data_IF_844505916328
#
_entry.id   IF_844505916328
#
_cell.length_a   1.000
_cell.length_b   1.000
_cell.length_c   1.000
_cell.angle_alpha   90.00
_cell.angle_beta   90.00
_cell.angle_gamma   90.00
#
_symmetry.space_group_name_H-M   'P 1'
#
loop_
_entity.id
_entity.type
_entity.pdbx_description
1 polymer ?
#
# COMPACT_ATOMS: atom_id res chain seq x y z
N UNK A 1 18.17 80.10 -8.09
CA UNK A 1 20.09 79.81 -7.57
C UNK A 1 20.23 81.01 -6.96
N UNK A 2 19.78 81.40 -5.87
CA UNK A 2 20.66 81.92 -4.65
C UNK A 2 19.23 81.67 -3.67
N UNK A 3 19.48 81.24 -2.32
CA UNK A 3 18.56 80.98 -1.01
C UNK A 3 18.27 82.05 -0.46
N UNK A 4 17.86 82.71 0.87
CA UNK A 4 18.56 82.07 2.34
C UNK A 4 17.55 81.28 3.19
N UNK A 5 18.44 80.75 3.69
CA UNK A 5 19.19 80.40 5.04
C UNK A 5 18.97 81.18 5.97
N UNK A 6 18.18 81.30 7.28
CA UNK A 6 18.97 80.65 8.19
C UNK A 6 18.31 80.26 9.83
N UNK A 7 18.36 79.00 10.24
CA UNK A 7 18.87 78.13 11.31
C UNK A 7 18.60 78.68 12.70
N UNK A 8 18.14 76.95 13.11
CA UNK A 8 18.11 77.16 15.28
C UNK A 8 17.60 77.54 16.17
N UNK A 9 17.66 76.83 16.86
CA UNK A 9 17.52 76.95 18.24
C UNK A 9 16.48 76.10 19.10
N UNK A 10 17.17 75.11 19.85
CA UNK A 10 16.25 74.10 20.43
C UNK A 10 16.53 74.37 22.37
N UNK A 11 14.97 74.59 22.63
CA UNK A 11 15.34 74.84 24.03
C UNK A 11 14.30 74.11 24.64
N UNK A 12 14.79 73.17 25.91
CA UNK A 12 13.97 72.82 26.74
C UNK A 12 14.30 73.24 28.26
N UNK A 13 12.47 72.75 28.98
CA UNK A 13 12.97 72.38 30.17
C UNK A 13 11.49 72.87 31.07
N UNK A 14 11.95 71.41 31.58
CA UNK A 14 11.58 71.25 32.91
C UNK A 14 9.90 71.18 33.87
N UNK A 15 9.04 70.26 33.60
CA UNK A 15 8.65 69.54 35.07
C UNK A 15 7.69 70.28 35.82
N UNK A 16 6.16 69.90 35.98
CA UNK A 16 5.54 69.33 37.52
C UNK A 16 4.72 68.32 37.14
N UNK A 17 4.94 67.39 38.21
CA UNK A 17 4.66 66.38 39.01
C UNK A 17 3.32 66.56 39.10
N UNK A 18 1.98 65.96 39.27
CA UNK A 18 1.16 65.16 40.24
C UNK A 18 0.00 64.44 39.27
N UNK A 19 -0.41 63.57 39.89
CA UNK A 19 -1.39 62.51 40.13
C UNK A 19 -2.71 62.28 38.83
N UNK A 20 -2.54 61.12 38.37
CA UNK A 20 -4.41 60.97 37.52
C UNK A 20 -3.60 58.94 37.23
N UNK A 21 -3.65 58.08 38.09
CA UNK A 21 -3.24 57.00 37.10
C UNK A 21 -4.71 56.38 37.13
N UNK A 22 -4.83 56.05 35.66
CA UNK A 22 -5.50 55.42 34.93
C UNK A 22 -4.76 54.41 33.77
N UNK A 23 -4.40 53.38 33.78
CA UNK A 23 -3.91 52.88 32.46
C UNK A 23 -4.93 52.88 31.75
N UNK A 24 -4.48 52.77 30.51
CA UNK A 24 -5.09 52.41 29.11
C UNK A 24 -5.80 51.48 29.37
N UNK A 25 -7.41 51.30 29.57
CA UNK A 25 -8.11 50.51 29.53
C UNK A 25 -7.75 49.61 28.22
N UNK A 26 -7.78 48.71 28.07
CA UNK A 26 -7.52 47.94 26.70
C UNK A 26 -9.05 47.97 26.38
N UNK A 27 -9.36 49.28 25.50
CA UNK A 27 -10.15 48.98 24.91
C UNK A 27 -10.31 47.48 23.83
N UNK A 28 -10.57 46.88 24.42
CA UNK A 28 -10.91 45.79 23.15
C UNK A 28 -12.23 46.21 22.66
N UNK A 29 -11.77 45.82 21.38
CA UNK A 29 -12.90 45.62 20.45
C UNK A 29 -14.49 45.23 20.91
N UNK A 30 -15.42 45.86 21.03
CA UNK A 30 -16.85 46.64 21.51
C UNK A 30 -17.76 44.87 21.74
N UNK A 31 -18.10 44.63 22.41
CA UNK A 31 -18.30 43.59 22.81
C UNK A 31 -19.73 43.11 21.87
N UNK A 32 -19.87 43.40 20.50
CA UNK A 32 -20.70 42.96 19.46
C UNK A 32 -19.70 43.07 18.27
N UNK A 33 -18.42 43.15 18.10
CA UNK A 33 -17.86 43.90 16.97
C UNK A 33 -17.49 42.26 15.85
N UNK A 34 -18.50 42.45 14.81
CA UNK A 34 -18.64 41.30 13.65
C UNK A 34 -18.22 42.13 12.36
N UNK A 35 -18.05 41.21 11.60
CA UNK A 35 -17.35 41.49 10.30
C UNK A 35 -18.68 41.47 9.35
N UNK A 36 -18.47 42.23 8.45
CA UNK A 36 -19.35 42.21 7.37
C UNK A 36 -19.06 41.47 6.07
N UNK A 37 -19.32 40.61 5.40
CA UNK A 37 -19.01 39.56 4.17
C UNK A 37 -20.31 39.61 2.98
N UNK A 38 -19.48 40.23 1.77
CA UNK A 38 -20.45 40.64 0.36
C UNK A 38 -20.26 39.46 -0.58
N UNK A 39 -21.01 38.32 -0.59
CA UNK A 39 -20.69 37.59 -1.46
C UNK A 39 -21.43 37.56 -2.74
N UNK A 40 -20.70 37.36 -3.71
CA UNK A 40 -20.78 37.78 -5.19
C UNK A 40 -20.57 36.65 -5.98
N UNK A 41 -21.68 35.82 -6.78
CA UNK A 41 -21.14 34.74 -7.44
C UNK A 41 -21.52 34.71 -8.85
N UNK A 42 -20.79 34.62 -10.17
CA UNK A 42 -21.53 34.59 -11.21
C UNK A 42 -20.90 33.80 -11.82
N UNK A 43 -21.79 32.54 -12.06
CA UNK A 43 -22.34 31.21 -13.35
C UNK A 43 -21.32 32.05 -14.57
N UNK A 44 -20.08 31.41 -15.07
CA UNK A 44 -18.98 31.74 -16.09
C UNK A 44 -19.92 30.94 -17.34
N UNK A 45 -20.62 29.90 -17.45
CA UNK A 45 -21.97 29.45 -18.78
C UNK A 45 -22.99 28.34 -17.61
N UNK A 46 -24.10 28.81 -17.96
CA UNK A 46 -25.04 27.78 -17.60
C UNK A 46 -26.03 27.93 -18.73
N UNK A 47 -26.41 25.84 -19.33
CA UNK A 47 -27.36 25.75 -19.89
C UNK A 47 -28.90 26.23 -19.99
N UNK A 48 -29.63 27.25 -20.85
CA UNK A 48 -30.73 27.78 -20.62
C UNK A 48 -31.76 26.06 -20.01
N UNK A 49 -32.30 26.41 -18.68
CA UNK A 49 -32.90 25.35 -18.22
C UNK A 49 -32.66 24.44 -17.21
N UNK A 50 -31.29 24.92 -16.30
CA UNK A 50 -30.51 23.88 -15.13
C UNK A 50 -31.36 23.69 -13.96
N UNK A 51 -32.61 24.50 -14.07
CA UNK A 51 -33.15 24.24 -12.77
C UNK A 51 -32.75 24.81 -11.17
N UNK A 52 -32.07 25.72 -11.57
CA UNK A 52 -31.19 26.04 -9.86
C UNK A 52 -32.31 27.10 -9.69
N UNK A 53 -33.07 27.12 -8.22
CA UNK A 53 -33.56 27.82 -7.93
C UNK A 53 -32.70 28.56 -5.92
N UNK A 54 -31.69 27.94 -5.48
CA UNK A 54 -31.26 28.11 -3.96
C UNK A 54 -30.52 27.68 -4.19
N UNK A 55 -29.46 29.23 -3.73
CA UNK A 55 -28.22 28.94 -3.53
C UNK A 55 -28.08 28.38 -2.01
N UNK A 56 -26.89 27.81 -1.17
CA UNK A 56 -26.39 27.83 0.12
C UNK A 56 -25.18 27.88 0.46
N UNK A 57 -25.13 29.02 1.12
CA UNK A 57 -23.33 29.49 1.30
C UNK A 57 -23.12 29.24 2.64
N UNK A 58 -22.14 28.18 2.86
CA UNK A 58 -21.55 27.74 3.92
C UNK A 58 -20.37 28.70 4.39
N UNK A 59 -20.29 28.76 5.53
CA UNK A 59 -18.45 29.12 6.10
C UNK A 59 -18.66 28.29 7.39
N UNK A 60 -17.37 27.55 7.20
CA UNK A 60 -16.53 26.83 8.35
C UNK A 60 -15.29 27.31 8.92
N UNK A 61 -14.85 26.82 10.06
CA UNK A 61 -14.06 26.69 10.46
C UNK A 61 -13.81 25.60 11.69
N UNK A 62 -12.54 24.27 11.07
CA UNK A 62 -13.13 23.31 11.91
C UNK A 62 -14.17 22.43 12.05
N UNK A 63 -14.94 22.52 13.29
CA UNK A 63 -16.07 22.01 13.54
C UNK A 63 -17.27 22.49 13.76
N UNK A 64 -17.20 23.89 13.39
CA UNK A 64 -18.15 25.10 13.23
C UNK A 64 -18.50 25.41 11.65
N UNK A 65 -20.01 25.35 11.63
CA UNK A 65 -20.36 25.42 10.11
C UNK A 65 -21.80 26.55 10.61
N UNK A 66 -21.74 27.18 9.49
CA UNK A 66 -22.97 28.35 9.57
C UNK A 66 -23.33 28.45 8.03
N UNK A 67 -24.83 28.40 8.00
CA UNK A 67 -25.32 28.10 7.10
C UNK A 67 -26.29 29.02 6.26
N UNK A 68 -26.39 29.66 5.24
CA UNK A 68 -27.32 30.95 4.73
C UNK A 68 -27.82 30.29 3.44
N UNK A 69 -29.68 30.05 3.63
CA UNK A 69 -29.78 29.95 2.15
C UNK A 69 -30.60 31.27 1.60
N UNK A 70 -30.42 31.12 0.51
CA UNK A 70 -30.33 32.55 -0.73
C UNK A 70 -30.81 32.53 -2.06
N UNK A 71 -31.86 33.32 -2.15
CA UNK A 71 -32.60 32.98 -3.58
C UNK A 71 -31.37 33.84 -4.59
N UNK A 72 -31.51 32.55 -5.46
CA UNK A 72 -30.68 32.98 -6.91
C UNK A 72 -31.86 34.02 -7.66
N UNK A 73 -31.29 35.18 -7.96
CA UNK A 73 -32.01 36.19 -9.40
C UNK A 73 -31.16 36.00 -10.10
N UNK A 74 -31.52 35.30 -10.92
CA UNK A 74 -31.16 34.95 -13.06
C UNK A 74 -29.61 34.16 -12.51
N UNK A 75 -28.60 34.60 -12.91
CA UNK A 75 -27.09 34.38 -12.62
C UNK A 75 -26.34 34.60 -11.27
N UNK A 76 -27.00 35.57 -10.66
CA UNK A 76 -26.41 36.50 -9.82
C UNK A 76 -26.99 35.79 -8.39
N UNK A 77 -25.69 35.44 -7.32
CA UNK A 77 -26.09 35.28 -5.95
C UNK A 77 -25.09 36.73 -5.33
N UNK A 78 -26.02 37.14 -4.47
CA UNK A 78 -25.82 38.18 -3.45
C UNK A 78 -26.89 38.52 -2.41
N UNK A 79 -25.26 38.20 -1.10
CA UNK A 79 -26.34 38.22 0.15
C UNK A 79 -24.62 38.96 1.11
N UNK A 80 -25.87 39.84 1.73
CA UNK A 80 -25.03 40.61 2.88
C UNK A 80 -24.87 39.83 4.39
N UNK A 81 -24.21 39.65 4.82
CA UNK A 81 -23.49 38.32 5.95
C UNK A 81 -23.11 38.58 6.94
N UNK A 82 -23.79 38.82 8.09
CA UNK A 82 -22.99 39.20 9.31
C UNK A 82 -22.09 38.15 10.05
N UNK A 83 -20.93 38.35 10.43
CA UNK A 83 -20.17 36.89 10.52
C UNK A 83 -19.32 37.09 11.48
N UNK A 84 -18.70 36.24 12.62
CA UNK A 84 -17.55 36.60 13.45
C UNK A 84 -16.41 36.37 12.42
N UNK A 85 -15.82 37.74 13.21
CA UNK A 85 -14.28 37.88 12.80
C UNK A 85 -13.49 36.33 12.88
N UNK A 86 -12.40 36.48 11.86
CA UNK A 86 -11.71 35.68 11.79
C UNK A 86 -11.16 35.02 10.24
N UNK A 87 -10.44 33.56 10.59
CA UNK A 87 -10.65 32.52 9.16
C UNK A 87 -11.49 31.87 9.25
N UNK A 88 -11.98 31.66 7.83
CA UNK A 88 -12.67 31.15 7.29
C UNK A 88 -13.03 30.10 6.29
N UNK A 89 -13.33 29.00 5.95
CA UNK A 89 -13.65 28.58 4.51
C UNK A 89 -14.80 29.13 4.13
N UNK A 90 -15.37 29.46 3.38
CA UNK A 90 -16.33 29.65 2.34
C UNK A 90 -16.71 28.90 1.22
N UNK A 91 -17.68 28.19 1.09
CA UNK A 91 -18.56 27.44 -0.06
C UNK A 91 -19.64 27.66 -0.43
N UNK A 92 -19.92 27.67 -1.89
CA UNK A 92 -21.36 28.48 -2.19
C UNK A 92 -21.47 26.66 -3.13
N UNK A 93 -23.27 26.72 -2.57
CA UNK A 93 -23.83 25.21 -3.36
C UNK A 93 -25.11 26.05 -4.53
N UNK A 94 -25.37 25.44 -5.33
CA UNK A 94 -26.45 26.38 -5.86
C UNK A 94 -27.02 24.84 -6.46
N UNK A 95 -28.48 25.07 -5.92
CA UNK A 95 -29.23 23.27 -5.73
C UNK A 95 -30.83 24.00 -6.69
N UNK A 96 -31.24 22.67 -7.86
CA UNK A 96 -32.37 22.88 -8.13
C UNK A 96 -33.71 22.99 -7.18
N UNK A 97 -34.63 22.49 -7.49
CA UNK A 97 -36.02 22.53 -6.84
C UNK A 97 -36.15 21.32 -5.94
N UNK A 98 -35.86 20.22 -6.07
CA UNK A 98 -35.35 18.59 -5.65
C UNK A 98 -34.20 18.86 -4.49
N UNK A 99 -33.38 19.84 -4.56
CA UNK A 99 -32.25 20.10 -3.53
C UNK A 99 -31.09 19.49 -4.02
N UNK A 100 -30.78 19.57 -5.36
CA UNK A 100 -29.60 18.32 -6.00
C UNK A 100 -28.66 19.57 -6.09
N UNK A 101 -27.50 19.20 -5.72
CA UNK A 101 -26.13 20.30 -6.60
C UNK A 101 -25.72 20.08 -7.83
N UNK A 102 -26.11 21.10 -8.21
CA UNK A 102 -25.92 21.34 -9.80
C UNK A 102 -24.83 22.19 -9.70
N UNK A 103 -24.24 23.27 -9.21
CA UNK A 103 -22.97 23.50 -9.24
C UNK A 103 -22.19 24.01 -7.50
N UNK A 104 -21.21 24.33 -7.31
CA UNK A 104 -20.56 24.46 -6.60
C UNK A 104 -19.29 25.32 -6.64
N UNK A 105 -18.85 25.66 -5.57
CA UNK A 105 -17.28 26.15 -5.27
C UNK A 105 -16.54 25.37 -4.66
N UNK A 106 -14.94 25.21 -5.14
CA UNK A 106 -14.03 24.85 -4.66
C UNK A 106 -14.08 25.55 -2.86
N UNK A 107 -13.71 25.40 -1.66
CA UNK A 107 -13.90 25.86 -0.40
C UNK A 107 -12.38 26.76 -0.61
N UNK A 108 -12.91 28.01 -0.35
CA UNK A 108 -11.69 29.47 -0.46
C UNK A 108 -11.75 29.67 1.16
N UNK A 109 -10.32 30.24 1.17
CA UNK A 109 -9.94 30.44 3.02
C UNK A 109 -10.62 31.84 2.51
N UNK A 110 -11.06 32.81 3.59
CA UNK A 110 -11.52 34.27 3.75
C UNK A 110 -10.96 34.70 4.73
N UNK A 111 -10.42 36.11 4.84
CA UNK A 111 -10.13 36.76 6.35
C UNK A 111 -11.30 37.84 6.62
N UNK A 112 -12.14 37.68 7.55
CA UNK A 112 -12.93 38.42 8.23
C UNK A 112 -12.49 39.34 9.06
N UNK A 113 -12.45 40.50 8.87
CA UNK A 113 -12.08 41.67 9.97
C UNK A 113 -13.09 42.57 10.36
N UNK A 114 -12.47 43.18 11.56
CA UNK A 114 -13.49 44.21 12.13
C UNK A 114 -13.57 45.27 11.18
N UNK A 115 -14.86 45.81 11.10
CA UNK A 115 -15.60 46.92 10.87
C UNK A 115 -15.48 46.91 9.58
N UNK A 116 -14.94 46.02 8.66
CA UNK A 116 -14.88 46.23 7.14
C UNK A 116 -15.62 44.74 6.15
N UNK A 117 -16.36 45.58 5.35
CA UNK A 117 -16.74 44.94 4.06
C UNK A 117 -16.02 44.16 3.32
N UNK A 118 -16.02 42.65 3.28
CA UNK A 118 -15.15 41.62 2.75
C UNK A 118 -16.31 41.74 1.10
N UNK A 119 -15.90 42.11 0.03
CA UNK A 119 -16.16 41.43 -1.31
C UNK A 119 -16.29 39.93 -1.80
N UNK A 120 -16.27 39.03 -1.91
CA UNK A 120 -15.64 37.71 -2.14
C UNK A 120 -16.38 37.27 -3.33
N UNK A 121 -15.27 37.30 -4.62
CA UNK A 121 -16.23 36.75 -5.77
C UNK A 121 -15.59 34.94 -5.87
N UNK A 122 -17.15 34.47 -5.84
CA UNK A 122 -16.48 32.55 -6.23
C UNK A 122 -16.92 32.69 -7.19
N UNK A 123 -15.95 31.52 -8.19
CA UNK A 123 -16.12 30.88 -9.32
C UNK A 123 -16.31 29.14 -8.88
N UNK A 124 -17.72 29.04 -9.81
CA UNK A 124 -18.66 27.71 -9.96
C UNK A 124 -18.17 27.06 -10.33
N UNK A 125 -17.87 25.56 -10.27
CA UNK A 125 -18.02 24.08 -10.99
C UNK A 125 -19.01 23.52 -10.62
N UNK A 126 -19.18 22.95 -11.67
CA UNK A 126 -20.32 21.51 -11.98
C UNK A 126 -20.05 20.39 -10.22
N UNK A 127 -21.55 20.37 -10.10
CA UNK A 127 -21.78 19.59 -8.55
C UNK A 127 -20.91 18.62 -9.06
N UNK A 128 -20.35 17.69 -7.79
CA UNK A 128 -19.46 16.52 -7.45
C UNK A 128 -20.84 15.15 -7.87
N UNK A 129 -20.17 14.08 -8.49
CA UNK A 129 -20.93 12.97 -8.63
C UNK A 129 -20.89 11.96 -7.11
N UNK A 130 -22.02 11.37 -7.08
CA UNK A 130 -21.45 10.53 -6.31
C UNK A 130 -21.38 8.98 -6.80
N UNK A 131 -20.29 8.67 -6.12
CA UNK A 131 -19.63 7.11 -6.31
C UNK A 131 -20.13 6.17 -5.17
N UNK A 132 -21.13 5.78 -5.72
CA UNK A 132 -22.03 4.55 -4.70
C UNK A 132 -20.99 3.32 -4.79
N UNK A 133 -20.09 2.99 -3.96
CA UNK A 133 -18.97 1.74 -4.24
C UNK A 133 -19.70 0.54 -3.54
N UNK A 134 -19.78 -0.75 -3.65
CA UNK A 134 -20.09 -2.23 -2.94
C UNK A 134 -18.86 -2.70 -3.09
N UNK A 135 -17.73 -3.07 -1.94
CA UNK A 135 -17.14 -4.11 -1.94
C UNK A 135 -18.11 -5.56 -1.73
N UNK A 136 -17.87 -6.49 -3.01
CA UNK A 136 -18.14 -7.88 -2.27
C UNK A 136 -17.00 -8.38 -2.05
N UNK A 137 -16.91 -9.34 -1.11
CA UNK A 137 -16.14 -10.17 -1.33
C UNK A 137 -16.25 -11.61 -1.51
N UNK A 138 -17.84 -11.98 -0.83
CA UNK A 138 -18.32 -12.86 -1.48
C UNK A 138 -18.10 -14.11 -0.52
N UNK A 139 -18.44 -15.47 -0.75
CA UNK A 139 -17.83 -16.29 0.23
C UNK A 139 -16.71 -17.08 0.66
N UNK A 140 -15.79 -16.61 -0.30
CA UNK A 140 -14.45 -17.46 -0.23
C UNK A 140 -14.00 -17.31 1.19
N UNK A 141 -13.19 -18.62 1.87
CA UNK A 141 -12.70 -18.44 3.18
C UNK A 141 -11.53 -17.17 2.87
N UNK A 142 -10.72 -17.10 1.50
CA UNK A 142 -10.04 -16.40 1.27
C UNK A 142 -9.88 -14.77 2.30
N UNK A 143 -10.98 -14.40 1.65
CA UNK A 143 -11.57 -13.42 2.08
C UNK A 143 -12.03 -12.50 3.69
N UNK A 144 -11.52 -13.95 4.67
CA UNK A 144 -12.31 -13.60 5.55
C UNK A 144 -11.40 -13.33 6.94
N UNK A 145 -10.26 -12.61 6.46
CA UNK A 145 -9.69 -11.85 7.50
C UNK A 145 -9.63 -10.59 6.78
N UNK A 146 -9.84 -9.65 5.17
CA UNK A 146 -10.28 -8.47 4.74
C UNK A 146 -11.23 -7.98 5.76
N UNK A 147 -10.39 -6.82 6.54
CA UNK A 147 -11.50 -5.90 7.51
C UNK A 147 -10.82 -4.54 6.90
N UNK A 148 -10.22 -4.19 5.89
CA UNK A 148 -9.67 -2.56 5.80
C UNK A 148 -9.52 -2.87 3.84
N UNK A 149 -9.93 -1.60 3.51
CA UNK A 149 -9.61 -1.53 1.85
C UNK A 149 -8.95 0.45 1.93
N UNK A 150 -7.91 -0.06 1.14
CA UNK A 150 -7.86 1.85 0.54
C UNK A 150 -8.36 1.72 -1.00
N UNK A 151 -9.32 3.03 -1.15
CA UNK A 151 -9.71 3.10 -2.46
C UNK A 151 -9.09 4.35 -3.20
N UNK A 152 -8.41 4.45 -3.87
CA UNK A 152 -7.87 5.43 -4.98
C UNK A 152 -8.51 5.71 -6.16
N UNK A 153 -9.06 7.44 -5.72
CA UNK A 153 -9.06 7.95 -7.14
C UNK A 153 -8.29 8.70 -7.76
N UNK A 154 -7.28 8.45 -9.25
CA UNK A 154 -5.87 8.90 -9.29
C UNK A 154 -5.08 9.18 -7.79
N UNK A 155 -4.48 10.09 -7.49
CA UNK A 155 -3.57 9.65 -6.49
C UNK A 155 -3.82 9.47 -4.57
N UNK A 156 -5.31 10.46 -5.14
CA UNK A 156 -6.09 10.75 -3.84
C UNK A 156 -6.61 9.23 -3.03
N UNK A 157 -6.52 9.08 -2.34
CA UNK A 157 -6.61 8.27 -1.13
C UNK A 157 -7.89 8.11 0.04
N UNK A 158 -8.86 7.02 0.11
CA UNK A 158 -9.49 7.15 1.15
C UNK A 158 -9.45 5.48 1.73
N UNK A 159 -9.51 5.27 3.09
CA UNK A 159 -8.86 4.31 3.81
C UNK A 159 -10.30 3.73 4.52
N UNK A 160 -11.22 3.03 4.29
CA UNK A 160 -12.26 2.20 4.75
C UNK A 160 -12.21 0.69 5.40
N UNK A 161 -12.39 0.91 6.70
CA UNK A 161 -12.28 0.05 8.15
C UNK A 161 -13.68 -0.62 8.25
N UNK A 162 -13.58 -2.08 8.56
CA UNK A 162 -15.05 -2.46 8.93
C UNK A 162 -14.70 -3.09 10.06
N UNK A 163 -15.78 -4.02 10.57
CA UNK A 163 -15.63 -5.06 11.82
C UNK A 163 -16.49 -6.13 11.33
N UNK A 164 -15.59 -7.61 11.49
CA UNK A 164 -17.07 -8.76 10.64
C UNK A 164 -16.83 -8.79 9.22
N UNK A 165 -17.43 -9.68 8.31
CA UNK A 165 -18.37 -9.98 7.06
C UNK A 165 -19.33 -9.63 6.55
N UNK A 166 -20.31 -9.42 7.95
CA UNK A 166 -21.73 -9.63 7.98
C UNK A 166 -22.10 -8.52 6.32
N UNK A 167 -21.78 -9.25 4.89
CA UNK A 167 -22.41 -8.74 4.22
C UNK A 167 -21.69 -7.84 3.04
N UNK A 168 -21.91 -7.37 1.82
CA UNK A 168 -20.74 -6.02 1.23
C UNK A 168 -20.85 -4.69 1.93
N UNK A 169 -19.78 -4.37 1.92
CA UNK A 169 -19.23 -2.73 2.08
C UNK A 169 -19.88 -2.06 1.32
N UNK A 170 -20.66 -1.13 1.83
CA UNK A 170 -21.40 -0.04 1.16
C UNK A 170 -20.35 1.77 1.05
N UNK A 171 -20.04 2.27 0.70
CA UNK A 171 -19.14 3.73 1.12
C UNK A 171 -19.67 4.45 -0.48
N UNK A 172 -19.86 5.92 0.24
CA UNK A 172 -20.13 6.93 -0.91
C UNK A 172 -19.58 7.79 -0.59
N UNK A 173 -18.71 7.82 -2.01
CA UNK A 173 -17.96 8.90 -2.71
C UNK A 173 -18.47 10.30 -3.24
N UNK A 174 -17.82 11.67 -2.54
CA UNK A 174 -18.29 12.33 -3.73
C UNK A 174 -17.09 12.90 -4.33
N UNK A 175 -17.05 13.20 -5.64
CA UNK A 175 -16.23 13.57 -6.52
C UNK A 175 -16.45 14.63 -7.95
N UNK A 176 -15.61 15.42 -7.89
CA UNK A 176 -15.81 15.93 -8.76
C UNK A 176 -15.89 15.38 -10.24
N UNK A 177 -16.69 16.00 -11.06
CA UNK A 177 -16.81 15.34 -12.71
C UNK A 177 -15.57 15.17 -13.38
N UNK A 178 -15.71 14.21 -13.94
CA UNK A 178 -14.37 13.99 -14.43
C UNK A 178 -14.00 12.23 -15.15
N UNK A 179 -12.95 11.66 -15.23
CA UNK A 179 -12.46 10.57 -15.51
C UNK A 179 -10.95 10.32 -14.51
N UNK A 180 -11.30 9.06 -13.89
CA UNK A 180 -10.44 9.07 -12.66
C UNK A 180 -10.09 7.45 -12.99
N UNK A 181 -8.90 7.24 -12.75
CA UNK A 181 -8.14 5.63 -12.56
C UNK A 181 -8.59 5.54 -11.16
N UNK A 182 -9.55 4.69 -10.94
CA UNK A 182 -9.80 3.78 -9.59
C UNK A 182 -9.01 2.79 -9.55
N UNK A 183 -8.41 2.40 -8.53
CA UNK A 183 -7.72 1.16 -7.30
C UNK A 183 -8.69 0.73 -6.38
N UNK A 184 -8.84 -0.28 -5.56
CA UNK A 184 -9.31 -0.44 -4.54
C UNK A 184 -8.13 -1.60 -4.23
N UNK A 185 -7.64 -1.81 -2.87
CA UNK A 185 -6.68 -2.62 -2.19
C UNK A 185 -6.78 -3.30 -0.84
N UNK A 186 -7.04 -4.60 -0.50
CA UNK A 186 -7.64 -4.93 0.31
C UNK A 186 -6.81 -5.52 1.33
N UNK A 187 -6.88 -5.30 2.80
CA UNK A 187 -5.78 -5.60 3.89
C UNK A 187 -6.48 -5.98 5.22
N UNK A 188 -6.12 -7.25 5.56
CA UNK A 188 -6.33 -7.11 7.03
C UNK A 188 -6.05 -6.60 8.21
N UNK A 189 -5.74 -6.53 9.01
CA UNK A 189 -5.49 -5.83 10.61
C UNK A 189 -4.81 -4.36 10.18
N UNK A 190 -4.14 -3.98 9.43
CA UNK A 190 -3.47 -2.76 9.20
C UNK A 190 -3.14 -2.52 7.83
N UNK A 191 -2.82 -1.17 7.73
CA UNK A 191 -2.45 -0.20 5.88
C UNK A 191 -0.50 -0.86 5.76
N UNK A 192 -0.45 -1.96 6.82
CA UNK A 192 1.38 -2.03 6.59
C UNK A 192 1.17 -3.25 5.14
N UNK A 193 2.62 -2.99 4.58
CA UNK A 193 2.82 -3.75 3.16
C UNK A 193 2.45 -5.28 3.28
N UNK A 194 3.02 -6.11 4.54
CA UNK A 194 2.87 -6.78 5.17
C UNK A 194 1.37 -8.04 4.98
N UNK A 195 0.44 -6.46 5.37
CA UNK A 195 -0.79 -7.27 5.54
C UNK A 195 -1.88 -6.58 4.24
N UNK A 196 -1.18 -6.44 3.43
CA UNK A 196 -2.14 -6.47 1.83
C UNK A 196 -2.58 -8.01 1.58
N UNK A 197 -3.07 -8.22 1.33
CA UNK A 197 -4.24 -9.39 0.87
C UNK A 197 -4.40 -9.43 -0.62
N UNK A 198 -5.04 -7.84 -1.00
CA UNK A 198 -4.87 -7.47 -2.64
C UNK A 198 -4.53 -6.67 -3.05
N UNK A 199 -3.59 -6.58 -3.69
CA UNK A 199 -3.12 -4.78 -4.40
C UNK A 199 -3.97 -4.42 -5.50
N UNK A 200 -5.41 -5.08 -5.48
CA UNK A 200 -6.25 -4.20 -6.99
C UNK A 200 -5.42 -4.13 -8.21
N UNK A 201 -6.57 -4.06 -9.10
CA UNK A 201 -6.31 -3.79 -10.67
C UNK A 201 -6.89 -1.96 -10.98
N UNK A 202 -6.06 -1.54 -11.78
CA UNK A 202 -6.42 -0.09 -12.42
C UNK A 202 -7.76 -0.23 -13.06
N UNK A 203 -8.74 0.72 -13.05
CA UNK A 203 -9.61 0.86 -13.81
C UNK A 203 -9.93 2.61 -13.99
N UNK A 204 -10.74 2.56 -15.03
CA UNK A 204 -11.28 3.90 -15.74
C UNK A 204 -12.73 3.69 -14.93
N UNK A 205 -13.02 4.93 -14.13
CA UNK A 205 -14.50 5.17 -14.41
C UNK A 205 -14.69 6.66 -14.56
N UNK A 206 -15.77 6.62 -14.93
CA UNK A 206 -16.20 8.17 -15.15
C UNK A 206 -17.29 8.56 -14.43
N UNK A 207 -17.32 9.72 -13.84
CA UNK A 207 -18.11 10.59 -12.45
C UNK A 207 -18.57 11.56 -13.32
N UNK A 208 -20.05 11.65 -13.64
CA UNK A 208 -20.82 12.59 -14.09
C UNK A 208 -21.24 13.92 -13.21
N UNK A 209 -21.58 15.60 -13.63
CA UNK A 209 -22.26 16.07 -12.56
C UNK A 209 -23.51 15.56 -11.92
N UNK A 210 -23.78 16.03 -10.80
CA UNK A 210 -24.97 15.58 -9.92
C UNK A 210 -25.68 14.05 -10.60
N UNK A 211 -24.46 13.39 -10.29
CA UNK A 211 -25.29 11.85 -10.75
C UNK A 211 -24.46 10.70 -9.88
N UNK A 212 -25.16 10.01 -9.78
CA UNK A 212 -25.24 8.81 -8.73
C UNK A 212 -24.56 7.32 -9.98
N UNK A 213 -23.18 7.15 -9.63
CA UNK A 213 -22.50 6.05 -10.04
C UNK A 213 -22.61 4.72 -9.24
N UNK A 214 -23.43 4.08 -9.32
CA UNK A 214 -23.24 2.63 -8.43
C UNK A 214 -22.11 1.89 -8.95
N UNK A 215 -21.12 1.32 -8.25
CA UNK A 215 -20.29 0.93 -8.57
C UNK A 215 -20.25 -0.94 -7.86
N UNK A 216 -20.18 -1.88 -8.25
CA UNK A 216 -20.48 -2.87 -7.65
C UNK A 216 -18.44 -4.14 -8.05
N UNK A 217 -17.86 -3.76 -7.12
CA UNK A 217 -16.25 -4.28 -7.02
C UNK A 217 -16.75 -5.67 -6.09
N UNK A 218 -15.87 -6.37 -6.90
CA UNK A 218 -15.06 -7.36 -5.75
C UNK A 218 -13.62 -7.66 -6.72
N UNK A 219 -12.67 -8.49 -5.72
CA UNK A 219 -11.33 -8.90 -5.63
C UNK A 219 -11.39 -9.53 -7.57
N UNK A 220 -10.16 -9.47 -7.75
CA UNK A 220 -10.19 -10.27 -8.94
C UNK A 220 -9.04 -11.90 -8.74
N UNK A 221 -9.77 -12.99 -8.86
CA UNK A 221 -9.36 -14.13 -8.65
C UNK A 221 -8.81 -14.89 -10.07
N UNK A 222 -8.01 -15.66 -10.01
CA UNK A 222 -7.29 -16.39 -10.95
C UNK A 222 -7.26 -18.06 -10.44
N UNK A 223 -7.85 -19.00 -11.16
CA UNK A 223 -7.07 -20.42 -10.88
C UNK A 223 -5.60 -20.80 -10.91
N UNK A 224 -5.41 -21.00 -9.55
CA UNK A 224 -4.15 -21.59 -9.60
C UNK A 224 -4.03 -23.06 -9.37
N UNK A 225 -3.45 -24.21 -10.54
CA UNK A 225 -3.14 -25.15 -10.53
C UNK A 225 -1.57 -25.42 -10.04
N UNK A 226 -1.38 -26.43 -8.94
CA UNK A 226 -0.39 -27.03 -8.29
C UNK A 226 -0.47 -28.52 -8.67
N UNK A 227 0.85 -29.11 -9.00
CA UNK A 227 1.37 -30.09 -9.39
C UNK A 227 2.53 -29.86 -8.46
N UNK A 228 2.45 -31.35 -7.91
CA UNK A 228 3.39 -32.07 -7.26
C UNK A 228 4.23 -33.56 -7.58
N UNK A 229 5.51 -33.86 -7.89
CA UNK A 229 6.03 -35.37 -7.92
C UNK A 229 6.33 -35.18 -6.88
N UNK A 230 6.56 -36.83 -6.50
CA UNK A 230 7.14 -37.27 -5.18
C UNK A 230 8.04 -38.19 -5.34
N UNK A 231 9.12 -37.81 -4.82
CA UNK A 231 10.59 -38.25 -5.52
C UNK A 231 11.30 -39.16 -3.98
N UNK A 232 10.94 -40.73 -4.24
CA UNK A 232 11.54 -41.37 -3.54
C UNK A 232 12.86 -41.59 -3.30
N UNK A 233 13.34 -41.26 -2.38
CA UNK A 233 15.41 -42.03 -1.96
C UNK A 233 15.25 -42.96 -1.95
N UNK A 234 16.48 -43.20 -3.16
CA UNK A 234 16.39 -44.76 -3.26
C UNK A 234 17.14 -45.74 -1.99
N UNK A 235 16.68 -47.05 -1.99
CA UNK A 235 17.37 -47.90 -0.74
C UNK A 235 18.55 -47.67 -1.13
N UNK A 236 19.51 -48.86 0.25
CA UNK A 236 20.57 -48.59 -0.20
C UNK A 236 20.82 -50.34 -1.17
N UNK A 237 21.53 -49.88 -1.61
CA UNK A 237 22.53 -51.24 -2.59
C UNK A 237 22.45 -52.38 -1.67
N UNK A 238 22.81 -53.38 -2.16
CA UNK A 238 22.34 -55.19 -0.95
C UNK A 238 23.63 -55.20 -1.69
N UNK A 239 24.18 -56.71 -0.90
CA UNK A 239 25.22 -57.37 -1.04
C UNK A 239 26.44 -56.98 -1.69
N UNK A 240 26.96 -55.76 -1.16
CA UNK A 240 28.41 -54.79 -1.23
C UNK A 240 29.58 -55.98 -1.14
N UNK A 241 30.34 -56.67 -1.64
CA UNK A 241 31.39 -57.46 -1.50
C UNK A 241 32.28 -57.11 -2.67
N UNK A 242 33.87 -57.40 -2.33
CA UNK A 242 35.67 -56.92 -2.69
C UNK A 242 35.94 -58.01 -2.88
N UNK A 243 36.66 -57.83 -3.90
CA UNK A 243 38.10 -58.87 -3.65
C UNK A 243 39.30 -58.38 -4.07
N UNK A 244 40.29 -58.24 -3.47
CA UNK A 244 41.31 -57.73 -3.85
C UNK A 244 42.32 -58.53 -4.59
N UNK A 245 42.97 -57.92 -5.53
CA UNK A 245 43.83 -58.62 -6.72
C UNK A 245 44.89 -57.83 -7.06
N UNK A 246 46.00 -57.60 -7.35
CA UNK A 246 47.26 -56.80 -7.62
C UNK A 246 47.10 -55.35 -7.56
N UNK A 247 47.09 -55.11 -6.18
CA UNK A 247 46.90 -53.94 -5.06
C UNK A 247 45.41 -53.25 -5.97
N UNK A 248 44.28 -53.64 -6.30
CA UNK A 248 43.12 -53.15 -6.76
C UNK A 248 42.32 -53.75 -5.83
N UNK A 249 40.88 -53.07 -5.87
CA UNK A 249 40.08 -53.48 -4.98
C UNK A 249 38.60 -53.76 -5.87
N UNK A 250 38.10 -54.72 -6.29
CA UNK A 250 37.36 -54.84 -7.31
C UNK A 250 36.08 -55.07 -6.15
N UNK A 251 34.78 -54.07 -6.48
CA UNK A 251 34.18 -54.00 -5.86
C UNK A 251 32.83 -54.42 -6.48
N UNK A 252 31.96 -55.32 -6.07
CA UNK A 252 30.57 -55.40 -6.73
C UNK A 252 29.36 -55.52 -5.76
N UNK A 253 28.30 -55.47 -6.24
CA UNK A 253 26.72 -55.27 -5.22
C UNK A 253 25.60 -55.96 -6.32
N UNK A 254 24.53 -55.60 -5.77
CA UNK A 254 22.89 -56.65 -6.43
C UNK A 254 22.62 -55.07 -7.37
N UNK A 255 22.42 -55.21 -8.85
CA UNK A 255 21.48 -54.11 -9.19
C UNK A 255 20.31 -53.97 -8.35
N UNK A 256 19.89 -52.57 -8.42
CA UNK A 256 19.07 -51.77 -7.87
C UNK A 256 17.69 -52.30 -8.15
N UNK A 257 16.48 -53.10 -7.68
CA UNK A 257 15.27 -53.39 -8.79
C UNK A 257 14.19 -52.20 -8.71
N UNK A 258 14.53 -50.83 -8.28
CA UNK A 258 13.94 -49.44 -8.56
C UNK A 258 14.76 -49.38 -10.32
N UNK A 259 13.65 -49.48 -11.64
CA UNK A 259 14.10 -48.64 -12.57
C UNK A 259 14.62 -47.79 -12.88
N UNK A 260 14.51 -46.54 -12.18
CA UNK A 260 14.39 -44.96 -11.91
C UNK A 260 15.87 -44.83 -10.74
N UNK A 261 16.41 -45.90 -10.70
CA UNK A 261 17.57 -45.10 -10.76
C UNK A 261 18.87 -45.48 -11.56
N UNK A 262 19.48 -44.76 -11.66
CA UNK A 262 20.11 -44.35 -12.68
C UNK A 262 21.34 -44.18 -12.26
N UNK A 263 22.36 -44.88 -11.71
CA UNK A 263 23.76 -45.35 -10.88
C UNK A 263 24.07 -44.91 -9.56
N UNK A 264 25.19 -45.18 -9.42
CA UNK A 264 25.78 -45.16 -8.03
C UNK A 264 27.02 -44.48 -7.67
N UNK A 265 27.12 -44.04 -6.47
CA UNK A 265 28.58 -43.30 -6.02
C UNK A 265 28.62 -44.17 -5.14
N UNK A 266 29.96 -44.57 -5.45
CA UNK A 266 31.03 -45.45 -4.27
C UNK A 266 32.08 -44.30 -3.44
N UNK A 267 32.04 -45.10 -2.41
CA UNK A 267 32.74 -44.09 -0.85
C UNK A 267 33.48 -45.41 -0.55
N UNK A 268 34.78 -44.69 0.30
CA UNK A 268 35.80 -44.82 0.29
C UNK A 268 36.47 -44.27 2.06
N UNK A 269 36.82 -45.43 2.98
CA UNK A 269 36.98 -44.26 4.37
C UNK A 269 38.71 -45.46 4.76
N UNK A 270 39.64 -45.03 4.82
CA UNK A 270 40.52 -45.02 5.22
C UNK A 270 40.96 -44.81 6.93
N UNK A 271 40.41 -43.63 7.33
CA UNK A 271 40.13 -43.36 8.56
C UNK A 271 39.19 -43.12 9.22
N UNK A 272 38.53 -43.65 10.11
CA UNK A 272 37.27 -43.86 10.64
C UNK A 272 37.11 -42.26 11.33
N UNK A 273 37.94 -41.60 11.38
CA UNK A 273 37.71 -40.19 12.17
C UNK A 273 37.58 -39.05 11.21
N UNK A 274 37.59 -39.46 9.79
CA UNK A 274 37.40 -38.89 8.81
C UNK A 274 36.13 -39.38 7.83
N UNK A 275 35.48 -38.41 7.16
CA UNK A 275 34.40 -38.35 6.59
C UNK A 275 34.67 -39.33 5.36
N UNK A 276 33.87 -40.60 4.60
CA UNK A 276 33.99 -41.08 3.49
C UNK A 276 33.88 -40.18 2.39
N UNK A 277 35.51 -40.55 1.52
CA UNK A 277 35.24 -39.85 0.49
C UNK A 277 34.58 -40.69 -0.59
N UNK A 278 33.93 -39.26 -1.61
CA UNK A 278 33.56 -40.36 -2.86
C UNK A 278 34.67 -40.61 -3.99
N UNK A 279 34.78 -41.81 -4.39
CA UNK A 279 35.46 -42.40 -5.29
C UNK A 279 34.80 -42.07 -6.95
N UNK A 280 33.80 -41.98 -6.85
CA UNK A 280 33.13 -41.64 -8.24
C UNK A 280 32.26 -40.26 -7.70
N UNK A 281 33.00 -38.74 -8.25
CA UNK A 281 32.23 -37.89 -8.23
C UNK A 281 30.92 -37.74 -9.45
N UNK A 282 30.94 -38.68 -10.49
CA UNK A 282 30.22 -38.95 -11.02
C UNK A 282 29.54 -40.58 -11.11
N UNK A 283 28.50 -40.56 -10.85
CA UNK A 283 27.52 -42.40 -11.25
C UNK A 283 28.12 -43.46 -11.66
N UNK A 284 28.49 -44.19 -11.30
CA UNK A 284 28.62 -45.06 -11.86
C UNK A 284 27.82 -46.08 -12.62
N UNK A 285 27.47 -46.43 -13.74
CA UNK A 285 25.97 -46.78 -14.36
C UNK A 285 26.04 -48.65 -13.70
N UNK A 286 27.60 -49.19 -13.53
CA UNK A 286 27.22 -50.80 -13.79
C UNK A 286 27.65 -50.79 -12.22
N UNK A 287 26.64 -51.75 -11.65
CA UNK A 287 26.94 -52.46 -10.14
C UNK A 287 28.07 -52.69 -9.55
N UNK A 288 29.40 -52.17 -10.21
CA UNK A 288 30.98 -52.71 -10.50
C UNK A 288 31.77 -51.68 -10.16
N UNK A 289 33.06 -51.53 -9.49
CA UNK A 289 33.45 -50.42 -9.44
C UNK A 289 35.28 -51.21 -9.26
N UNK A 290 35.95 -50.58 -9.39
CA UNK A 290 37.68 -50.66 -9.61
C UNK A 290 38.59 -49.73 -8.98
N UNK A 291 38.82 -49.70 -7.36
CA UNK A 291 39.40 -48.85 -6.86
C UNK A 291 41.02 -49.23 -6.91
N UNK A 292 42.20 -48.25 -7.49
CA UNK A 292 43.24 -48.25 -7.18
C UNK A 292 43.44 -48.07 -5.86
N UNK A 293 44.26 -48.93 -5.32
CA UNK A 293 44.43 -48.53 -3.74
C UNK A 293 46.29 -48.77 -3.46
N UNK A 294 46.82 -48.29 -5.14
CA UNK A 294 48.52 -48.16 -4.42
C UNK A 294 48.75 -46.59 -3.57
N UNK A 295 48.22 -45.64 -3.60
CA UNK A 295 48.40 -44.27 -2.93
C UNK A 295 47.76 -44.55 -1.70
N UNK A 296 46.61 -45.41 -1.54
CA UNK A 296 46.52 -45.98 -0.01
C UNK A 296 47.65 -46.43 0.48
N UNK A 297 47.93 -47.63 0.20
CA UNK A 297 49.51 -48.28 0.73
C UNK A 297 50.79 -47.35 0.79
N UNK A 298 50.75 -45.95 0.77
CA UNK A 298 51.92 -44.63 0.84
C UNK A 298 51.39 -44.39 2.10
N UNK A 299 50.08 -44.43 2.66
CA UNK A 299 49.73 -44.17 3.96
C UNK A 299 49.38 -44.75 5.75
N UNK A 300 49.94 -45.49 5.35
CA UNK A 300 49.89 -47.18 5.99
C UNK A 300 48.92 -47.44 6.28
N UNK A 301 48.02 -47.24 5.54
CA UNK A 301 46.44 -47.91 5.98
C UNK A 301 46.47 -49.05 6.04
N UNK A 302 45.62 -49.74 7.15
CA UNK A 302 45.59 -51.42 7.21
C UNK A 302 44.55 -51.72 6.44
N UNK A 303 43.90 -51.10 6.49
CA UNK A 303 42.03 -51.58 5.83
C UNK A 303 41.61 -50.29 5.68
N UNK A 304 40.60 -50.38 4.40
CA UNK A 304 39.79 -49.41 4.29
C UNK A 304 38.02 -49.62 4.08
N UNK A 305 37.12 -48.67 4.32
CA UNK A 305 36.11 -49.20 4.63
C UNK A 305 34.87 -48.65 3.26
N UNK A 306 34.42 -49.93 2.72
CA UNK A 306 33.08 -48.86 1.32
C UNK A 306 31.99 -49.14 1.65
N UNK A 307 31.36 -48.05 1.26
CA UNK A 307 29.96 -48.61 1.07
C UNK A 307 29.18 -47.57 -0.46
N UNK A 308 28.31 -47.97 -0.78
CA UNK A 308 27.57 -47.87 -1.89
C UNK A 308 26.21 -47.34 -1.97
N UNK A 309 25.92 -45.69 -2.88
CA UNK A 309 24.36 -45.32 -2.88
C UNK A 309 24.29 -45.47 -4.38
N UNK A 310 22.74 -45.78 -4.08
CA UNK A 310 21.97 -45.63 -5.35
C UNK A 310 21.50 -44.14 -5.96
N UNK A 311 21.37 -43.83 -6.92
CA UNK A 311 20.90 -42.23 -7.17
C UNK A 311 20.04 -42.61 -8.24
N UNK A 312 19.09 -41.83 -7.94
CA UNK A 312 17.62 -41.43 -8.82
C UNK A 312 18.26 -40.16 -9.89
N UNK A 313 17.24 -40.26 -10.72
CA UNK A 313 17.46 -39.36 -12.06
C UNK A 313 17.09 -37.89 -11.48
N UNK A 314 16.90 -37.72 -9.99
CA UNK A 314 16.95 -36.33 -9.36
C UNK A 314 18.69 -35.95 -8.49
N UNK A 315 19.61 -36.68 -9.49
CA UNK A 315 20.62 -36.69 -8.64
C UNK A 315 20.77 -36.66 -7.30
N UNK A 316 19.69 -37.09 -6.81
CA UNK A 316 20.16 -37.21 -5.30
C UNK A 316 20.13 -38.56 -4.34
N UNK A 317 21.61 -38.56 -3.79
CA UNK A 317 21.79 -40.08 -3.57
C UNK A 317 20.96 -40.76 -2.24
N UNK A 318 20.70 -41.62 -2.85
CA UNK A 318 20.14 -42.76 -1.89
C UNK A 318 21.14 -43.03 -0.49
N UNK A 319 20.16 -44.17 0.34
CA UNK A 319 20.91 -44.65 1.60
C UNK A 319 21.61 -45.99 0.91
N UNK A 320 23.30 -45.62 1.97
CA UNK A 320 24.17 -45.78 1.63
C UNK A 320 24.13 -47.37 2.46
N UNK A 321 24.87 -48.71 1.44
CA UNK A 321 24.97 -49.66 1.75
C UNK A 321 25.69 -50.14 3.06
N UNK A 322 25.58 -51.35 3.84
CA UNK A 322 26.14 -51.82 5.01
C UNK A 322 27.57 -51.15 4.66
N UNK A 323 28.39 -50.93 5.41
CA UNK A 323 29.81 -51.04 5.23
C UNK A 323 30.97 -52.40 5.27
N UNK A 324 31.18 -52.55 4.36
CA UNK A 324 32.06 -53.36 3.73
C UNK A 324 33.57 -53.06 4.11
N UNK A 325 34.20 -53.24 5.54
CA UNK A 325 35.81 -53.67 5.63
C UNK A 325 36.74 -54.18 4.68
N UNK A 326 37.74 -54.20 3.83
CA UNK A 326 38.71 -54.65 3.23
C UNK A 326 39.91 -54.32 3.86
N UNK A 327 40.58 -55.43 4.74
CA UNK A 327 41.94 -55.33 4.68
C UNK A 327 42.68 -55.21 3.63
N UNK A 328 43.97 -54.21 3.76
CA UNK A 328 44.85 -54.34 2.66
C UNK A 328 46.44 -54.92 3.72
N UNK A 329 46.12 -55.92 2.35
CA UNK A 329 47.73 -56.59 2.76
C UNK A 329 48.35 -56.07 3.16
N UNK A 330 49.30 -57.27 3.79
CA UNK A 330 50.63 -56.47 4.70
C UNK A 330 51.81 -56.00 3.75
#
# INVERSE_FOLDING_TARGET
>A
MYKPQVTLILAAVCLTLLAGCTLPAGDGLPVHTQGQVAVMATIASMQEGSGVSQARIILARGKHVFEWDVPVVGLDISAELEVPIGNWQLTILLMDDEGTIQFQSAPQEIDVMPNNTQLVEVVLRPGDGLVNLTIDLGDSPFWQNASRARVYFNDEREELIWEGIDGPINHVFSLAPGTYDLLIELYTESFHAANRIAPGIWQVIEVQAAQELVLNWQPATETLTVNAVIYMIPEAPQNLTANMSQGKVHLSWDPHPNPFVTGYFVYSQSDPFERPDILTPIPVLEPQFIHDVEELSLLDARSITYSVAAVGYTGVAGYRSSPLVVELGP
#
